data_IF_092739763238
#
_entry.id   IF_092739763238
#
_cell.length_a   1.000
_cell.length_b   1.000
_cell.length_c   1.000
_cell.angle_alpha   90.00
_cell.angle_beta   90.00
_cell.angle_gamma   90.00
#
_symmetry.space_group_name_H-M   'P 1'
#
loop_
_entity.id
_entity.type
_entity.pdbx_description
1 polymer ?
#
# COMPACT_ATOMS: atom_id res chain seq x y z
N UNK A 1 -17.17 -16.15 -14.20
CA UNK A 1 -16.26 -17.10 -13.75
C UNK A 1 -15.05 -16.06 -13.26
N UNK A 2 -14.72 -16.16 -12.01
CA UNK A 2 -13.73 -15.37 -11.50
C UNK A 2 -12.37 -15.51 -11.68
N UNK A 3 -11.48 -14.58 -12.62
CA UNK A 3 -10.42 -15.13 -12.93
C UNK A 3 -8.98 -14.41 -12.25
N UNK A 4 -8.60 -15.32 -12.18
CA UNK A 4 -7.02 -14.79 -11.22
C UNK A 4 -5.88 -13.93 -11.50
N UNK A 5 -5.63 -13.21 -10.87
CA UNK A 5 -4.57 -11.78 -11.65
C UNK A 5 -3.44 -12.47 -11.97
N UNK A 6 -2.95 -12.16 -13.47
CA UNK A 6 -1.63 -12.66 -13.57
C UNK A 6 -0.62 -12.10 -12.92
N UNK A 7 0.56 -12.52 -12.34
CA UNK A 7 1.78 -12.03 -11.84
C UNK A 7 2.24 -10.60 -12.50
N UNK A 8 1.80 -10.03 -13.48
CA UNK A 8 2.40 -9.19 -13.69
C UNK A 8 1.69 -8.20 -13.03
N UNK A 9 0.06 -8.56 -13.14
CA UNK A 9 -0.80 -7.11 -12.64
C UNK A 9 -1.00 -7.83 -11.25
N UNK A 10 -0.55 -8.57 -10.52
CA UNK A 10 0.08 -8.25 -8.66
C UNK A 10 0.37 -7.20 -8.61
N UNK A 11 2.27 -7.44 -9.28
CA UNK A 11 3.23 -6.84 -9.02
C UNK A 11 3.09 -5.33 -9.26
N UNK A 12 2.20 -4.82 -10.61
CA UNK A 12 1.94 -3.39 -11.09
C UNK A 12 1.25 -3.03 -10.13
N UNK A 13 0.30 -3.73 -9.06
CA UNK A 13 -0.45 -3.20 -7.89
C UNK A 13 0.53 -3.00 -6.74
N UNK A 14 0.86 -4.04 -6.98
CA UNK A 14 2.24 -3.85 -4.96
C UNK A 14 3.22 -2.98 -5.41
N UNK A 15 3.29 -2.30 -6.45
CA UNK A 15 4.35 -1.45 -6.93
C UNK A 15 3.73 0.02 -7.12
N UNK A 16 2.69 -0.24 -7.62
CA UNK A 16 1.52 1.06 -7.04
C UNK A 16 1.11 1.38 -5.72
N UNK A 17 0.87 0.53 -4.74
CA UNK A 17 0.70 0.82 -3.30
C UNK A 17 1.86 1.34 -2.90
N UNK A 18 3.08 0.74 -3.05
CA UNK A 18 4.59 1.21 -2.33
C UNK A 18 4.86 2.32 -3.00
N UNK A 19 4.79 2.81 -3.79
CA UNK A 19 4.41 4.27 -5.19
C UNK A 19 3.50 5.22 -3.86
N UNK A 20 2.62 4.60 -3.75
CA UNK A 20 1.46 5.37 -3.02
C UNK A 20 1.94 6.04 -1.78
N UNK A 21 2.76 5.13 -0.79
CA UNK A 21 2.83 4.55 0.48
C UNK A 21 4.32 5.75 0.88
N UNK A 22 5.00 5.85 0.01
CA UNK A 22 6.23 7.23 -0.21
C UNK A 22 5.06 8.52 -0.07
N UNK A 23 4.44 8.67 -0.81
CA UNK A 23 3.59 10.01 -0.83
C UNK A 23 3.12 10.77 0.72
N UNK A 24 2.65 9.91 1.49
CA UNK A 24 2.39 10.40 3.04
C UNK A 24 4.06 10.86 3.30
N UNK A 25 3.01 12.35 3.75
CA UNK A 25 4.10 12.85 4.25
C UNK A 25 4.40 12.50 6.25
N UNK A 26 3.04 12.24 6.81
CA UNK A 26 3.45 11.12 7.69
C UNK A 26 4.46 9.98 8.00
N UNK A 27 5.28 9.96 8.96
CA UNK A 27 6.04 8.77 8.76
C UNK A 27 5.57 7.68 9.11
N UNK A 28 5.05 7.64 10.44
CA UNK A 28 3.46 6.56 10.95
C UNK A 28 3.03 5.91 9.89
N UNK A 29 2.56 6.85 9.19
CA UNK A 29 1.29 6.16 7.76
C UNK A 29 1.98 5.95 6.91
N UNK A 30 3.36 6.67 6.42
CA UNK A 30 4.14 5.98 5.30
C UNK A 30 4.44 4.41 5.61
N UNK A 31 5.11 4.21 6.96
CA UNK A 31 6.28 3.17 6.95
C UNK A 31 5.22 1.59 7.42
N UNK A 32 3.86 1.97 8.36
CA UNK A 32 2.74 1.27 8.39
C UNK A 32 2.40 0.97 6.68
N UNK A 33 2.57 1.96 6.05
CA UNK A 33 1.07 1.30 4.84
C UNK A 33 2.33 0.29 4.05
N UNK A 34 3.56 1.19 3.48
CA UNK A 34 4.47 0.15 3.24
C UNK A 34 4.62 -0.98 4.34
N UNK A 35 4.83 -1.60 4.99
CA UNK A 35 4.48 -2.73 5.89
C UNK A 35 3.58 -3.76 5.69
N UNK A 36 2.07 -3.07 5.78
CA UNK A 36 0.59 -3.62 5.59
C UNK A 36 1.29 -3.73 3.73
N UNK A 37 0.90 -3.10 3.08
CA UNK A 37 1.48 -4.25 1.91
C UNK A 37 2.24 -5.10 1.69
N UNK A 38 3.59 -5.09 2.41
CA UNK A 38 4.60 -6.65 2.33
C UNK A 38 3.57 -7.73 2.94
N UNK A 39 3.06 -7.14 4.21
CA UNK A 39 2.76 -8.42 4.72
C UNK A 39 1.63 -9.30 4.03
N UNK A 40 0.72 -8.07 3.85
CA UNK A 40 -0.60 -8.21 2.76
C UNK A 40 0.10 -9.51 1.48
N UNK A 41 1.01 -8.85 0.86
CA UNK A 41 1.48 -9.91 -0.12
C UNK A 41 2.02 -11.07 -0.22
N UNK A 42 2.72 -11.26 0.97
CA UNK A 42 3.55 -12.09 1.65
C UNK A 42 2.74 -12.98 2.01
N UNK A 43 1.20 -12.68 2.71
CA UNK A 43 0.64 -13.97 3.25
C UNK A 43 -0.73 -14.60 2.23
N UNK A 44 -0.73 -13.73 1.05
CA UNK A 44 -1.09 -14.02 -0.01
C UNK A 44 -0.96 -14.65 -1.11
N UNK A 45 0.45 -14.99 -0.79
CA UNK A 45 1.79 -15.77 -1.65
C UNK A 45 1.20 -17.03 -1.89
N UNK A 46 0.57 -17.30 -1.31
CA UNK A 46 -0.01 -19.31 -0.81
C UNK A 46 -1.15 -19.56 -1.51
N UNK A 47 -1.89 -18.62 -2.11
CA UNK A 47 -3.21 -18.55 -1.93
C UNK A 47 -3.28 -19.35 -3.69
N UNK A 48 -3.60 -20.71 -3.32
CA UNK A 48 -3.88 -21.93 -4.53
C UNK A 48 -5.31 -21.28 -5.45
N UNK A 49 -6.05 -20.75 -4.52
CA UNK A 49 -7.72 -20.60 -5.27
C UNK A 49 -7.50 -19.61 -6.05
N UNK A 50 -8.07 -19.44 -7.19
CA UNK A 50 -8.52 -18.75 -8.12
C UNK A 50 -9.41 -17.52 -7.82
N UNK A 51 -10.50 -17.83 -7.18
CA UNK A 51 -11.60 -17.11 -6.70
C UNK A 51 -10.86 -15.95 -5.70
N UNK A 52 -10.09 -17.02 -4.58
CA UNK A 52 -9.97 -16.27 -3.49
C UNK A 52 -8.28 -14.96 -4.14
N UNK A 53 -7.76 -15.70 -5.13
CA UNK A 53 -6.66 -14.52 -5.74
C UNK A 53 -7.25 -13.41 -6.15
N UNK A 54 -8.52 -13.63 -6.97
CA UNK A 54 -9.22 -12.51 -7.79
C UNK A 54 -9.81 -11.95 -6.38
N UNK A 55 -10.23 -12.10 -5.82
CA UNK A 55 -11.21 -11.58 -4.18
C UNK A 55 -9.92 -10.47 -3.57
N UNK A 56 -8.88 -10.92 -3.52
CA UNK A 56 -7.23 -10.56 -2.59
C UNK A 56 -7.35 -9.59 -3.64
N UNK A 57 -6.95 -9.46 -4.92
CA UNK A 57 -7.01 -8.65 -5.97
C UNK A 57 -7.65 -7.22 -6.01
N UNK A 58 -8.87 -7.53 -6.11
CA UNK A 58 -10.29 -6.80 -6.25
C UNK A 58 -9.88 -5.74 -5.19
N UNK A 59 -10.05 -6.36 -3.20
CA UNK A 59 -9.68 -5.94 -1.92
C UNK A 59 -8.17 -4.53 -2.37
N UNK A 60 -6.72 -5.27 -2.71
CA UNK A 60 -6.34 -4.34 -3.07
C UNK A 60 -5.84 -3.10 -4.16
N UNK A 61 -7.01 -3.24 -5.04
CA UNK A 61 -7.26 -2.18 -5.64
C UNK A 61 -8.15 -1.08 -4.93
N UNK A 62 -9.39 -1.52 -4.17
CA UNK A 62 -9.87 -0.43 -3.54
C UNK A 62 -9.02 -0.15 -2.43
N UNK A 63 -8.27 -0.63 -1.99
CA UNK A 63 -7.54 -0.21 -0.65
C UNK A 63 -6.34 0.72 -1.55
N UNK A 64 -5.93 0.61 -2.48
CA UNK A 64 -4.76 1.39 -3.64
C UNK A 64 -5.56 3.19 -3.46
N UNK A 65 -7.15 3.15 -4.10
CA UNK A 65 -7.56 4.09 -4.27
C UNK A 65 -7.98 4.69 -2.98
N UNK A 66 -8.40 3.94 -2.02
CA UNK A 66 -8.12 4.54 -0.04
C UNK A 66 -7.20 5.46 -0.15
N UNK A 67 -5.59 4.63 -0.29
CA UNK A 67 -4.44 4.91 0.10
C UNK A 67 -4.17 6.56 -0.70
N UNK A 68 -4.26 6.36 -2.28
CA UNK A 68 -4.22 7.41 -2.97
C UNK A 68 -4.92 8.58 -2.47
N UNK A 69 -6.03 8.59 -2.18
CA UNK A 69 -6.88 10.09 -1.50
C UNK A 69 -6.69 10.47 0.15
N UNK A 70 -5.99 8.99 0.75
CA UNK A 70 -5.56 9.74 1.88
C UNK A 70 -4.55 10.49 1.68
N UNK A 71 -3.47 10.39 0.72
CA UNK A 71 -2.25 10.61 0.84
C UNK A 71 -2.20 11.89 0.25
N UNK A 72 -3.27 12.56 -0.39
CA UNK A 72 -3.99 14.03 -0.94
C UNK A 72 -4.35 14.51 0.43
N UNK A 73 -4.79 14.30 1.81
CA UNK A 73 -5.75 14.45 2.57
C UNK A 73 -4.45 14.84 3.48
N UNK A 74 -3.55 13.71 4.10
CA UNK A 74 -2.61 14.27 4.43
C UNK A 74 -1.16 14.77 4.08
N UNK A 75 -0.93 15.37 3.04
CA UNK A 75 -0.68 16.23 2.46
C UNK A 75 -1.24 17.53 2.89
N UNK A 76 -2.56 18.04 2.36
CA UNK A 76 -2.96 19.30 2.98
C UNK A 76 -2.74 19.58 4.34
N UNK A 77 -2.90 18.59 5.26
CA UNK A 77 -2.64 18.66 6.82
C UNK A 77 -1.83 18.16 7.49
N UNK A 78 -0.27 17.95 6.27
CA UNK A 78 1.35 17.71 6.86
C UNK A 78 1.78 18.97 7.75
N UNK A 79 2.14 18.15 9.35
CA UNK A 79 2.69 18.85 10.21
C UNK A 79 4.30 19.60 9.54
N UNK A 80 3.96 20.96 10.42
CA UNK A 80 5.53 21.43 10.06
C UNK A 80 6.89 21.20 10.22
N UNK A 81 6.68 20.48 11.32
CA UNK A 81 7.85 19.42 11.75
C UNK A 81 8.09 18.20 11.18
N UNK A 82 9.18 17.66 11.03
CA UNK A 82 9.10 15.97 10.95
C UNK A 82 9.08 15.80 12.38
N UNK A 83 8.59 14.05 12.25
CA UNK A 83 8.89 13.16 12.97
C UNK A 83 10.31 13.21 13.80
N UNK A 84 10.50 13.04 14.98
CA UNK A 84 11.90 13.04 15.41
C UNK A 84 12.27 11.46 14.68
N UNK A 85 11.89 9.89 14.44
CA UNK A 85 12.51 9.30 13.96
C UNK A 85 12.55 9.71 12.34
N UNK A 86 12.63 10.96 12.16
CA UNK A 86 13.47 11.49 10.34
C UNK A 86 14.54 12.12 10.72
N UNK A 87 14.73 12.67 11.83
CA UNK A 87 15.63 13.40 12.43
C UNK A 87 16.92 12.98 12.33
N UNK A 88 17.63 13.69 11.11
CA UNK A 88 19.12 12.67 11.86
C UNK A 88 19.60 13.36 12.80
N UNK A 89 20.22 12.87 13.80
CA UNK A 89 21.37 12.87 15.12
C UNK A 89 22.27 13.83 14.34
N UNK A 90 22.68 15.06 14.93
CA UNK A 90 23.85 15.94 14.41
C UNK A 90 24.79 14.76 14.87
#
# INVERSE_FOLDING_TARGET
>A
MAVAPTRAEALSLFRSLLRTARQFSDYNIREYTRRRTVDAFCENRVLGDAVAAAAAFADGKKQLEVAKRQAVVYSLYAPKAKSIMEMKLQ
#
